data_IF_746324297445
#
_entry.id   IF_746324297445
#
_cell.length_a   1.000
_cell.length_b   1.000
_cell.length_c   1.000
_cell.angle_alpha   90.00
_cell.angle_beta   90.00
_cell.angle_gamma   90.00
#
_symmetry.space_group_name_H-M   'P 1'
#
loop_
_entity.id
_entity.type
_entity.pdbx_description
1 polymer ?
#
# COMPACT_ATOMS: atom_id res chain seq x y z
N UNK A 1 32.98 63.12 -23.14
CA UNK A 1 33.80 63.61 -23.40
C UNK A 1 34.18 62.42 -24.25
N UNK A 2 33.87 63.06 -25.33
CA UNK A 2 35.09 62.30 -27.12
C UNK A 2 34.94 61.46 -27.47
N UNK A 3 34.14 60.70 -28.48
CA UNK A 3 33.84 61.35 -30.00
C UNK A 3 34.92 61.03 -30.77
N UNK A 4 34.44 60.82 -32.20
CA UNK A 4 34.81 60.56 -33.35
C UNK A 4 36.00 59.49 -33.55
N UNK A 5 35.79 58.67 -35.46
CA UNK A 5 35.44 59.80 -36.04
C UNK A 5 35.35 58.58 -37.56
N UNK A 6 34.30 59.00 -38.32
CA UNK A 6 34.13 58.21 -39.62
C UNK A 6 35.25 58.19 -40.58
N UNK A 7 35.61 56.92 -41.72
CA UNK A 7 36.01 57.23 -43.12
C UNK A 7 35.53 56.52 -43.82
N UNK A 8 34.62 56.97 -44.65
CA UNK A 8 34.64 57.03 -46.18
C UNK A 8 35.75 56.36 -47.05
N UNK A 9 35.19 55.45 -48.13
CA UNK A 9 35.85 55.25 -49.20
C UNK A 9 35.01 54.56 -50.27
N UNK A 10 34.72 55.38 -51.61
CA UNK A 10 34.48 54.76 -52.56
C UNK A 10 35.24 54.06 -53.28
N UNK A 11 34.21 53.04 -54.24
CA UNK A 11 34.93 52.74 -55.90
C UNK A 11 33.76 51.54 -56.30
N UNK A 12 33.35 51.97 -57.45
CA UNK A 12 32.56 50.98 -58.21
C UNK A 12 33.68 51.09 -59.46
N UNK A 13 33.92 50.02 -60.01
CA UNK A 13 33.01 49.98 -61.02
C UNK A 13 32.37 48.05 -61.58
N UNK A 14 31.19 48.26 -62.11
CA UNK A 14 30.81 47.63 -63.57
C UNK A 14 31.34 46.45 -63.64
N UNK A 15 30.56 44.77 -63.45
CA UNK A 15 30.50 43.65 -64.49
C UNK A 15 29.07 43.38 -65.07
N UNK A 16 29.04 43.46 -66.71
CA UNK A 16 27.79 43.08 -67.15
C UNK A 16 27.82 41.29 -66.87
N UNK A 17 26.87 41.14 -66.56
CA UNK A 17 26.44 39.47 -66.28
C UNK A 17 24.76 39.42 -66.75
N UNK A 18 25.24 38.32 -67.88
CA UNK A 18 24.30 37.84 -68.88
C UNK A 18 22.91 37.12 -67.86
N UNK A 19 22.13 37.45 -68.46
CA UNK A 19 20.35 36.54 -67.77
C UNK A 19 20.51 35.13 -68.48
N UNK A 20 21.11 34.19 -67.31
CA UNK A 20 20.39 32.76 -67.92
C UNK A 20 19.03 32.30 -67.28
N UNK A 21 17.69 32.16 -68.01
CA UNK A 21 16.87 32.07 -67.77
C UNK A 21 16.80 30.33 -67.09
N UNK A 22 16.56 30.44 -66.13
CA UNK A 22 16.44 28.64 -65.75
C UNK A 22 15.16 28.65 -65.58
N UNK A 23 14.49 27.75 -65.94
CA UNK A 23 13.24 27.01 -65.87
C UNK A 23 13.55 26.07 -64.61
N UNK A 24 12.79 26.58 -63.36
CA UNK A 24 12.98 26.20 -62.69
C UNK A 24 11.63 25.23 -62.46
N UNK A 25 11.28 23.59 -62.79
CA UNK A 25 10.54 22.41 -62.97
C UNK A 25 10.12 22.25 -61.54
N UNK A 26 8.87 22.74 -60.82
CA UNK A 26 8.17 23.25 -59.71
C UNK A 26 7.19 21.50 -59.70
N UNK A 27 7.80 20.48 -59.14
CA UNK A 27 7.69 19.54 -58.82
C UNK A 27 6.55 19.62 -58.01
N UNK A 28 4.94 18.95 -57.55
CA UNK A 28 4.21 18.80 -57.14
C UNK A 28 4.91 18.25 -55.71
N UNK A 29 5.09 19.24 -54.49
CA UNK A 29 5.40 18.39 -53.05
C UNK A 29 3.71 18.09 -52.60
N UNK A 30 3.86 16.66 -52.67
CA UNK A 30 3.11 15.45 -51.58
C UNK A 30 2.91 15.90 -50.52
N UNK A 31 1.81 16.51 -49.73
CA UNK A 31 1.73 16.37 -48.21
C UNK A 31 1.24 15.52 -47.99
N UNK A 32 2.12 14.84 -47.64
CA UNK A 32 1.93 13.55 -47.04
C UNK A 32 1.38 14.11 -45.58
N UNK A 33 -0.36 13.38 -45.60
CA UNK A 33 -0.54 13.86 -44.04
C UNK A 33 0.24 12.95 -43.03
N UNK A 34 0.30 13.60 -41.96
CA UNK A 34 0.95 12.98 -40.95
C UNK A 34 0.24 11.58 -40.74
N UNK A 35 0.41 10.18 -40.91
CA UNK A 35 0.23 9.40 -40.18
C UNK A 35 0.15 9.35 -39.17
N UNK A 36 -0.78 9.49 -37.88
CA UNK A 36 -0.88 9.54 -36.46
C UNK A 36 -0.73 8.23 -35.85
N UNK A 37 0.65 7.82 -36.00
CA UNK A 37 0.68 6.45 -35.39
C UNK A 37 0.05 6.31 -34.79
N UNK A 38 -0.96 5.68 -34.52
CA UNK A 38 -1.69 4.82 -32.80
C UNK A 38 -0.38 4.22 -31.87
N UNK A 39 0.12 5.09 -31.00
CA UNK A 39 0.97 4.06 -30.24
C UNK A 39 0.27 3.27 -29.91
N UNK A 40 0.63 1.91 -30.32
CA UNK A 40 0.51 0.43 -29.70
C UNK A 40 0.02 0.84 -27.98
N UNK A 41 -1.14 0.77 -27.86
CA UNK A 41 -1.22 0.75 -25.99
C UNK A 41 -0.08 -0.88 -25.61
N UNK A 42 0.20 -0.70 -24.91
CA UNK A 42 0.98 -1.91 -24.73
C UNK A 42 0.40 -2.27 -23.52
N UNK A 43 -0.31 -3.41 -23.58
CA UNK A 43 -1.13 -3.84 -22.42
C UNK A 43 0.07 -4.47 -21.35
N UNK A 44 -0.08 -3.92 -19.96
CA UNK A 44 1.05 -4.87 -18.94
C UNK A 44 0.51 -5.51 -17.94
N UNK A 45 0.65 -6.83 -17.55
CA UNK A 45 -0.28 -7.57 -16.70
C UNK A 45 1.04 -7.33 -15.43
N UNK A 46 0.10 -7.28 -14.15
CA UNK A 46 0.76 -7.05 -13.08
C UNK A 46 0.05 -7.95 -12.01
N UNK A 47 0.87 -8.62 -10.95
CA UNK A 47 0.89 -9.72 -10.94
C UNK A 47 1.09 -9.69 -9.17
N UNK A 48 -0.48 -9.44 -8.96
CA UNK A 48 -0.97 -9.64 -7.19
C UNK A 48 -0.67 -10.50 -6.41
N UNK A 49 0.23 -10.41 -5.42
CA UNK A 49 0.00 -11.48 -4.80
C UNK A 49 -0.97 -11.60 -4.15
N UNK A 50 -1.36 -13.44 -4.09
CA UNK A 50 -2.77 -13.96 -4.73
C UNK A 50 -3.53 -13.49 -3.00
N UNK A 51 -3.34 -13.48 -1.84
CA UNK A 51 -3.84 -12.93 -0.89
C UNK A 51 -4.47 -11.58 -0.41
N UNK A 52 -3.84 -10.41 -1.35
CA UNK A 52 -3.71 -8.88 -1.82
C UNK A 52 -5.27 -9.16 -2.75
N UNK A 53 -4.98 -10.33 -3.99
CA UNK A 53 -5.88 -10.09 -5.08
C UNK A 53 -7.15 -10.79 -4.30
N UNK A 54 -7.23 -11.94 -3.82
CA UNK A 54 -8.10 -12.51 -2.80
C UNK A 54 -8.78 -11.54 -1.68
N UNK A 55 -8.14 -10.19 -1.45
CA UNK A 55 -8.66 -9.24 -1.21
C UNK A 55 -9.59 -8.33 -1.60
N UNK A 56 -10.65 -8.51 -1.70
CA UNK A 56 -11.97 -7.23 -2.85
C UNK A 56 -11.60 -5.62 -2.55
N UNK A 57 -10.53 -5.59 -1.47
CA UNK A 57 -10.15 -3.90 -0.59
C UNK A 57 -9.07 -3.86 -1.51
N UNK A 58 -8.12 -4.57 -1.51
CA UNK A 58 -6.76 -4.58 -2.08
C UNK A 58 -6.29 -4.42 -3.78
N UNK A 59 -7.18 -5.33 -3.90
CA UNK A 59 -7.64 -5.44 -6.19
C UNK A 59 -8.00 -3.76 -6.40
N UNK A 60 -9.02 -3.74 -5.58
CA UNK A 60 -10.03 -2.67 -6.05
C UNK A 60 -9.00 -1.52 -5.89
N UNK A 61 -8.07 -1.26 -4.84
CA UNK A 61 -6.92 -0.19 -4.68
C UNK A 61 -6.31 -0.08 -5.87
N UNK A 62 -5.51 -1.13 -6.17
CA UNK A 62 -4.56 -1.41 -7.31
C UNK A 62 -5.09 -1.59 -8.41
N UNK A 63 -6.55 -1.34 -9.04
CA UNK A 63 -7.58 -1.37 -10.08
C UNK A 63 -7.41 -0.04 -10.18
N UNK A 64 -7.87 0.97 -8.94
CA UNK A 64 -8.36 2.07 -9.08
C UNK A 64 -7.23 3.12 -9.15
N UNK A 65 -6.21 2.92 -8.78
CA UNK A 65 -4.58 3.06 -9.09
C UNK A 65 -4.25 3.04 -10.67
N UNK A 66 -4.48 2.03 -10.94
CA UNK A 66 -3.96 1.47 -12.23
C UNK A 66 -4.86 2.21 -13.26
N UNK A 67 -6.30 2.22 -13.05
CA UNK A 67 -7.35 3.08 -13.90
C UNK A 67 -7.08 4.77 -14.21
N UNK A 68 -6.77 5.24 -12.58
CA UNK A 68 -6.19 6.73 -12.69
C UNK A 68 -5.00 7.28 -13.83
N UNK A 69 -4.22 6.13 -13.92
CA UNK A 69 -2.93 6.63 -14.78
C UNK A 69 -3.26 5.71 -16.21
N UNK A 70 -4.23 6.08 -16.98
CA UNK A 70 -4.35 5.79 -18.42
C UNK A 70 -3.37 5.62 -19.40
N UNK A 71 -2.88 6.79 -19.00
CA UNK A 71 -1.63 7.44 -20.08
C UNK A 71 -0.60 6.26 -20.00
N UNK A 72 -0.02 5.32 -19.37
CA UNK A 72 0.45 4.12 -19.13
C UNK A 72 0.28 3.31 -19.70
N UNK A 73 -0.63 3.08 -20.56
CA UNK A 73 -1.40 1.87 -21.15
C UNK A 73 -2.08 1.28 -20.42
N UNK A 74 -3.21 -0.22 -21.09
CA UNK A 74 -3.79 -1.19 -20.60
C UNK A 74 -2.94 -1.51 -19.86
N UNK A 75 -4.36 -2.46 -18.94
CA UNK A 75 -3.32 -3.33 -17.87
C UNK A 75 -4.51 -4.49 -17.43
N UNK A 76 -3.73 -5.67 -16.87
CA UNK A 76 -4.63 -6.68 -16.33
C UNK A 76 -4.01 -7.23 -14.93
N UNK A 77 -4.54 -7.14 -13.84
CA UNK A 77 -4.25 -7.58 -12.58
C UNK A 77 -4.62 -8.79 -12.33
N UNK A 78 -3.59 -9.49 -12.47
CA UNK A 78 -3.36 -11.33 -12.57
C UNK A 78 -2.95 -11.89 -10.97
N UNK A 79 -3.50 -12.47 -10.36
CA UNK A 79 -3.57 -13.56 -8.76
C UNK A 79 -2.42 -14.25 -8.94
N UNK A 80 -1.38 -14.39 -8.42
CA UNK A 80 -0.14 -14.72 -8.22
C UNK A 80 -0.26 -16.41 -7.73
N UNK A 81 0.57 -17.15 -7.89
CA UNK A 81 0.04 -18.43 -7.31
C UNK A 81 -0.02 -18.36 -5.99
N UNK A 82 -0.33 -19.43 -4.86
CA UNK A 82 -0.25 -19.44 -3.13
C UNK A 82 1.32 -19.46 -2.91
N UNK A 83 1.86 -18.12 -2.34
CA UNK A 83 3.17 -17.96 -1.35
C UNK A 83 2.76 -17.31 -0.49
N UNK A 84 3.50 -17.93 1.18
CA UNK A 84 3.44 -17.36 2.41
C UNK A 84 4.09 -15.93 1.85
N UNK A 85 3.34 -15.24 2.77
CA UNK A 85 4.30 -13.99 2.70
C UNK A 85 5.40 -13.53 2.89
N UNK A 86 6.47 -14.62 3.40
CA UNK A 86 7.83 -14.07 3.35
C UNK A 86 8.48 -14.56 2.12
N UNK A 87 7.74 -15.69 1.22
CA UNK A 87 8.25 -15.96 -0.12
C UNK A 87 7.96 -15.02 -0.95
N UNK A 88 6.20 -14.47 -1.32
CA UNK A 88 5.96 -13.34 -1.64
C UNK A 88 7.14 -12.15 -1.28
N UNK A 89 7.38 -11.90 -0.58
CA UNK A 89 8.22 -10.51 -0.40
C UNK A 89 9.78 -10.86 -0.88
N UNK A 90 10.57 -11.64 -0.22
CA UNK A 90 11.52 -12.24 -1.43
C UNK A 90 11.58 -12.40 -2.85
N UNK A 91 10.35 -12.81 -3.30
CA UNK A 91 10.36 -13.19 -5.19
C UNK A 91 10.11 -11.60 -5.21
N UNK A 92 9.36 -11.02 -4.83
CA UNK A 92 9.41 -8.99 -4.96
C UNK A 92 10.85 -8.97 -4.94
N UNK A 93 11.70 -8.62 -4.06
CA UNK A 93 12.58 -8.34 -3.93
C UNK A 93 13.82 -8.86 -4.85
N UNK A 94 13.76 -9.77 -5.41
CA UNK A 94 14.49 -10.61 -6.31
C UNK A 94 14.25 -9.72 -8.04
N UNK A 95 12.85 -9.30 -8.26
CA UNK A 95 12.48 -8.74 -8.92
C UNK A 95 12.39 -9.16 -10.56
N UNK A 96 13.44 -10.31 -10.45
CA UNK A 96 13.25 -11.05 -11.87
C UNK A 96 12.53 -12.39 -12.02
N UNK A 97 11.71 -12.89 -11.25
CA UNK A 97 10.91 -13.97 -11.56
C UNK A 97 9.68 -13.69 -11.98
N UNK A 98 9.32 -12.67 -11.65
CA UNK A 98 7.45 -12.18 -11.91
C UNK A 98 6.72 -12.92 -11.75
N UNK A 99 7.05 -13.69 -10.31
CA UNK A 99 6.11 -14.55 -9.34
C UNK A 99 5.20 -13.12 -8.85
N UNK A 100 5.34 -12.23 -8.24
CA UNK A 100 4.75 -11.09 -7.96
C UNK A 100 5.33 -9.93 -8.42
N UNK A 101 4.69 -8.87 -8.74
CA UNK A 101 5.02 -7.57 -9.19
C UNK A 101 4.47 -6.18 -8.22
N UNK A 102 3.30 -6.81 -7.15
CA UNK A 102 2.66 -5.90 -6.29
C UNK A 102 2.43 -6.87 -4.94
N UNK A 103 2.76 -6.25 -4.00
CA UNK A 103 2.34 -7.04 -2.40
C UNK A 103 1.99 -5.53 -1.69
N UNK A 104 0.99 -5.83 -1.14
CA UNK A 104 0.16 -4.88 0.10
C UNK A 104 1.30 -5.65 1.49
N UNK A 105 1.32 -4.90 2.01
CA UNK A 105 1.52 -5.62 3.50
C UNK A 105 2.01 -4.53 4.65
N UNK A 106 2.27 -4.55 5.96
CA UNK A 106 2.65 -4.00 7.07
C UNK A 106 3.74 -3.43 6.45
N UNK A 107 4.38 -2.38 6.80
CA UNK A 107 5.93 -1.45 6.70
C UNK A 107 6.79 -1.94 7.56
N UNK A 108 8.29 -2.27 7.61
CA UNK A 108 9.03 -1.58 8.35
C UNK A 108 10.32 -1.42 8.04
N UNK A 109 10.80 -0.98 8.10
CA UNK A 109 12.61 0.05 8.11
C UNK A 109 13.43 -1.18 7.02
N UNK A 110 13.01 -2.07 7.40
CA UNK A 110 13.53 -3.47 6.82
C UNK A 110 13.17 -3.97 5.39
N UNK A 111 11.49 -3.65 5.08
CA UNK A 111 11.07 -4.06 4.16
C UNK A 111 11.30 -2.72 2.86
N UNK A 112 10.97 -1.29 3.99
CA UNK A 112 11.40 -0.57 2.96
C UNK A 112 13.07 -0.19 2.59
N UNK A 113 13.89 -0.84 3.08
CA UNK A 113 15.19 -0.85 2.65
C UNK A 113 15.66 -1.77 1.35
N UNK A 114 14.86 -2.66 1.35
CA UNK A 114 15.13 -3.75 0.14
C UNK A 114 13.78 -3.94 -1.20
N UNK A 115 12.88 -2.90 -0.89
CA UNK A 115 11.88 -2.71 -1.82
C UNK A 115 11.31 -1.23 -2.20
N UNK A 116 10.61 -0.84 -3.15
CA UNK A 116 10.15 0.63 -3.54
C UNK A 116 8.46 0.62 -2.35
N UNK A 117 8.70 0.86 -1.51
CA UNK A 117 7.26 1.37 -0.83
C UNK A 117 6.66 2.44 -1.33
N UNK A 118 5.56 2.07 -1.73
CA UNK A 118 4.31 3.77 -2.11
C UNK A 118 3.37 3.74 -0.75
N UNK A 119 4.24 5.18 -0.34
CA UNK A 119 3.61 5.46 1.56
C UNK A 119 2.64 6.21 1.70
N UNK A 120 1.54 5.49 1.15
CA UNK A 120 0.09 5.63 1.21
C UNK A 120 -0.10 4.41 2.02
N UNK A 121 -0.95 4.92 3.72
CA UNK A 121 -1.91 3.42 4.13
C UNK A 121 -3.34 3.36 3.12
N UNK A 122 -2.84 2.16 2.95
CA UNK A 122 -4.03 1.52 2.22
C UNK A 122 -5.76 1.74 2.30
N UNK A 123 -5.22 1.10 3.28
CA UNK A 123 -6.51 1.40 4.52
C UNK A 123 -6.99 2.32 5.51
N UNK A 124 -6.39 3.50 5.32
CA UNK A 124 -6.59 4.88 6.20
C UNK A 124 -5.91 4.49 7.02
N UNK A 125 -4.95 3.43 7.83
CA UNK A 125 -4.62 3.49 9.35
C UNK A 125 -5.03 2.02 9.59
N UNK A 126 -6.23 1.64 9.55
CA UNK A 126 -6.93 0.88 10.52
C UNK A 126 -5.89 -0.97 10.54
N UNK A 127 -5.02 -0.84 9.72
CA UNK A 127 -4.36 -2.34 10.10
C UNK A 127 -3.75 -1.93 11.57
N UNK A 128 -3.16 -0.71 11.63
CA UNK A 128 -3.09 0.01 13.45
C UNK A 128 -3.93 -0.55 14.47
N UNK A 129 -4.86 -0.72 13.99
CA UNK A 129 -5.97 -1.25 14.92
C UNK A 129 -6.01 -2.90 15.08
N UNK A 130 -5.77 -3.30 16.14
CA UNK A 130 -5.83 -4.58 16.19
C UNK A 130 -7.64 -5.18 17.12
N UNK A 131 -7.75 -6.23 16.71
CA UNK A 131 -8.71 -6.69 17.59
C UNK A 131 -8.71 -8.64 18.00
N UNK A 132 -9.04 -9.21 19.25
CA UNK A 132 -8.40 -10.42 19.19
C UNK A 132 -9.64 -11.35 18.54
N UNK A 133 -9.20 -12.03 17.78
CA UNK A 133 -10.43 -13.51 17.74
C UNK A 133 -9.96 -14.52 18.57
N UNK A 134 -10.89 -15.11 18.90
CA UNK A 134 -10.84 -15.96 20.31
C UNK A 134 -12.33 -17.31 19.98
N UNK A 135 -11.50 -17.91 20.77
CA UNK A 135 -12.65 -19.01 21.64
C UNK A 135 -13.72 -18.34 22.62
N UNK A 136 -14.48 -18.67 22.69
CA UNK A 136 -15.87 -18.25 23.59
C UNK A 136 -14.84 -18.78 24.75
N UNK A 137 -14.71 -19.59 25.08
CA UNK A 137 -14.20 -19.88 26.63
C UNK A 137 -12.80 -19.61 26.97
N UNK A 138 -12.08 -18.54 26.30
CA UNK A 138 -11.16 -17.80 26.45
C UNK A 138 -11.39 -16.12 26.60
N UNK A 139 -12.82 -15.91 26.57
CA UNK A 139 -13.36 -14.46 26.81
C UNK A 139 -13.10 -14.45 28.66
N UNK A 140 -13.14 -14.84 29.45
CA UNK A 140 -12.50 -14.67 30.82
C UNK A 140 -11.24 -14.49 30.86
N UNK A 141 -10.68 -14.34 30.26
CA UNK A 141 -8.97 -14.06 30.51
C UNK A 141 -8.66 -12.61 29.80
N UNK A 142 -9.60 -12.21 29.61
CA UNK A 142 -9.59 -10.50 29.11
C UNK A 142 -10.43 -9.67 29.90
N UNK A 143 -11.28 -9.97 30.46
CA UNK A 143 -12.00 -9.29 31.52
C UNK A 143 -11.77 -8.36 32.38
N UNK A 144 -10.36 -8.64 33.06
CA UNK A 144 -9.80 -7.23 33.64
C UNK A 144 -8.19 -6.77 33.15
N UNK A 145 -8.56 -6.49 31.76
CA UNK A 145 -8.12 -5.73 31.43
C UNK A 145 -7.65 -4.96 30.69
N UNK A 146 -7.24 -3.57 31.46
CA UNK A 146 -7.73 -2.05 31.34
C UNK A 146 -6.88 -1.51 30.91
N UNK A 147 -5.59 -2.18 30.73
CA UNK A 147 -4.18 -1.18 30.39
C UNK A 147 -3.04 -2.49 30.19
N UNK A 148 -2.27 -2.18 29.11
CA UNK A 148 -0.88 -2.82 28.47
C UNK A 148 -0.25 -3.91 30.06
N UNK A 149 -0.47 -3.26 30.75
CA UNK A 149 0.23 -3.70 32.63
C UNK A 149 -0.58 -4.83 32.89
N UNK A 150 -1.52 -5.17 32.78
CA UNK A 150 -2.70 -5.82 32.97
C UNK A 150 -2.78 -6.91 31.94
N UNK A 151 -2.63 -6.20 30.70
CA UNK A 151 -2.47 -7.22 29.31
C UNK A 151 -1.40 -8.10 29.39
N UNK A 152 -0.12 -7.74 30.12
CA UNK A 152 0.83 -8.29 30.80
C UNK A 152 0.66 -9.44 31.65
N UNK A 153 0.26 -9.17 32.74
CA UNK A 153 -0.14 -9.80 33.69
C UNK A 153 -1.08 -11.06 33.72
N UNK A 154 -2.06 -10.76 32.30
CA UNK A 154 -2.81 -11.82 31.99
C UNK A 154 -2.06 -12.79 31.87
N UNK A 155 -0.73 -12.94 31.13
CA UNK A 155 -0.08 -14.48 30.42
C UNK A 155 -1.04 -14.67 28.79
N UNK A 156 -1.84 -13.87 28.01
CA UNK A 156 -2.33 -13.98 27.15
C UNK A 156 -1.80 -14.47 26.23
N UNK A 157 -1.37 -15.54 25.28
CA UNK A 157 -0.56 -15.71 24.48
C UNK A 157 -1.26 -15.14 22.90
N UNK A 158 -0.74 -14.35 22.24
CA UNK A 158 -1.09 -13.98 20.97
C UNK A 158 -0.66 -14.94 19.75
N UNK A 159 -1.65 -15.24 18.88
CA UNK A 159 -1.17 -15.93 17.50
C UNK A 159 -0.54 -15.02 16.52
N UNK A 160 0.71 -15.19 15.60
CA UNK A 160 1.02 -13.70 14.80
C UNK A 160 1.61 -15.07 13.64
N UNK A 161 1.68 -14.65 12.12
CA UNK A 161 2.42 -14.85 11.11
C UNK A 161 3.76 -14.40 11.64
N UNK A 162 4.68 -15.81 11.17
CA UNK A 162 5.76 -15.37 12.05
C UNK A 162 6.86 -14.68 10.82
N UNK A 163 6.59 -13.90 9.64
CA UNK A 163 6.95 -12.42 8.99
C UNK A 163 6.20 -11.56 8.78
N UNK A 164 5.38 -11.49 10.07
CA UNK A 164 4.43 -10.39 10.42
C UNK A 164 5.51 -9.62 10.98
N UNK A 165 5.42 -8.18 10.93
CA UNK A 165 6.18 -7.30 11.69
C UNK A 165 5.32 -7.23 13.48
N UNK A 166 4.32 -7.35 13.36
CA UNK A 166 3.42 -7.24 15.15
C UNK A 166 4.08 -8.70 15.82
N UNK A 167 4.58 -9.64 15.20
CA UNK A 167 5.38 -10.51 16.36
C UNK A 167 6.18 -10.04 17.13
N UNK A 168 7.39 -9.09 16.30
CA UNK A 168 8.25 -8.48 16.76
C UNK A 168 7.54 -7.15 18.13
N UNK A 169 6.95 -6.18 17.03
CA UNK A 169 5.82 -5.20 18.29
C UNK A 169 5.16 -5.80 19.31
N UNK A 170 4.78 -6.82 19.30
CA UNK A 170 3.87 -7.47 20.45
C UNK A 170 5.05 -7.74 21.40
N UNK A 171 6.12 -8.35 20.94
CA UNK A 171 7.56 -9.10 21.68
C UNK A 171 8.16 -7.53 22.07
N UNK A 172 8.30 -6.76 21.78
CA UNK A 172 9.35 -5.27 22.31
C UNK A 172 8.33 -4.88 23.39
N UNK A 173 7.02 -4.94 23.28
CA UNK A 173 5.70 -4.58 24.26
C UNK A 173 5.55 -5.46 25.54
N UNK A 174 6.48 -6.53 25.49
CA UNK A 174 6.76 -7.67 26.81
C UNK A 174 5.08 -8.57 26.40
N UNK A 175 4.64 -8.39 25.58
CA UNK A 175 3.24 -9.31 25.11
C UNK A 175 3.97 -10.60 24.51
N UNK A 176 3.67 -12.32 25.40
CA UNK A 176 3.75 -13.32 24.76
C UNK A 176 3.03 -13.92 23.17
N UNK A 177 4.27 -14.02 22.25
CA UNK A 177 3.75 -14.34 21.10
C UNK A 177 3.79 -16.11 20.43
N UNK A 178 3.17 -16.47 19.63
CA UNK A 178 2.77 -17.71 19.33
C UNK A 178 3.12 -17.50 17.82
N UNK A 179 3.79 -18.20 17.14
CA UNK A 179 4.37 -17.74 15.63
C UNK A 179 3.67 -18.94 14.76
N UNK A 180 3.67 -18.81 13.92
CA UNK A 180 3.43 -19.51 12.34
C UNK A 180 3.83 -19.32 11.23
N UNK A 181 4.61 -20.00 10.17
CA UNK A 181 5.01 -19.48 8.97
C UNK A 181 3.97 -19.00 7.82
N UNK A 182 2.79 -19.74 7.92
CA UNK A 182 1.56 -20.45 7.31
C UNK A 182 0.13 -19.79 8.18
N UNK A 183 -0.51 -18.70 7.25
CA UNK A 183 -1.35 -18.28 7.66
C UNK A 183 -2.70 -19.33 8.29
N UNK A 184 -3.13 -20.14 7.10
CA UNK A 184 -3.99 -21.08 7.54
C UNK A 184 -3.76 -22.23 8.36
N UNK A 185 -2.69 -22.14 9.01
CA UNK A 185 -2.48 -22.62 10.73
C UNK A 185 -3.00 -22.04 11.71
N UNK A 186 -3.01 -20.92 11.33
CA UNK A 186 -3.26 -19.79 12.52
C UNK A 186 -4.45 -20.15 13.13
N UNK A 187 -5.23 -20.38 12.43
CA UNK A 187 -7.07 -20.51 12.86
C UNK A 187 -6.97 -22.24 13.68
N UNK A 188 -6.81 -23.01 12.73
CA UNK A 188 -6.63 -24.23 13.79
C UNK A 188 -5.75 -24.37 15.30
N UNK A 189 -4.58 -23.19 14.80
CA UNK A 189 -3.96 -23.45 16.20
C UNK A 189 -4.96 -22.86 17.79
N UNK A 190 -5.19 -21.81 17.38
CA UNK A 190 -6.09 -21.07 18.23
C UNK A 190 -7.30 -22.13 18.46
N UNK A 191 -8.28 -23.00 17.48
CA UNK A 191 -9.10 -24.40 18.03
C UNK A 191 -8.31 -24.57 19.11
N UNK A 192 -7.07 -25.55 18.91
CA UNK A 192 -6.07 -25.45 19.70
C UNK A 192 -5.52 -25.19 20.99
N UNK A 193 -5.80 -23.86 21.38
CA UNK A 193 -5.74 -23.55 22.32
C UNK A 193 -4.18 -23.34 22.17
N UNK A 194 -3.27 -22.92 21.22
CA UNK A 194 -2.24 -22.65 21.16
C UNK A 194 -1.88 -21.29 21.96
N UNK A 195 -2.99 -20.40 21.76
CA UNK A 195 -2.60 -19.42 22.11
C UNK A 195 -3.99 -19.10 22.03
N UNK A 196 -4.45 -17.43 23.04
CA UNK A 196 -5.86 -16.97 23.21
C UNK A 196 -6.09 -16.43 22.47
N UNK A 197 -5.52 -15.68 21.68
CA UNK A 197 -5.78 -14.16 20.63
C UNK A 197 -5.31 -14.68 19.97
N UNK A 198 -6.11 -14.69 18.40
CA UNK A 198 -5.49 -14.53 16.72
C UNK A 198 -5.78 -12.80 16.78
N UNK A 199 -4.66 -12.39 17.27
CA UNK A 199 -4.91 -10.43 16.93
C UNK A 199 -4.78 -10.03 15.25
N UNK A 200 -5.90 -9.50 15.02
CA UNK A 200 -6.02 -9.09 13.42
C UNK A 200 -6.41 -8.00 13.12
N UNK A 201 -5.91 -7.43 12.29
CA UNK A 201 -6.33 -6.12 11.75
C UNK A 201 -8.06 -5.37 11.54
N UNK A 202 -8.13 -4.02 12.30
CA UNK A 202 -9.82 -3.97 11.99
C UNK A 202 -10.56 -4.00 10.32
N UNK A 203 -9.69 -3.69 9.66
CA UNK A 203 -9.26 -3.83 8.19
C UNK A 203 -9.59 -5.13 7.64
N UNK A 204 -9.40 -6.35 8.02
CA UNK A 204 -8.93 -7.42 7.85
C UNK A 204 -9.65 -8.64 8.41
N UNK A 205 -10.67 -8.72 9.73
CA UNK A 205 -10.61 -9.46 10.44
C UNK A 205 -12.56 -9.93 9.78
N UNK A 206 -12.39 -9.35 9.61
CA UNK A 206 -14.35 -9.37 9.44
C UNK A 206 -14.23 -10.31 7.74
N UNK A 207 -13.42 -10.13 6.80
CA UNK A 207 -13.61 -11.09 6.18
C UNK A 207 -12.51 -12.30 6.28
N UNK A 208 -11.73 -12.38 6.71
CA UNK A 208 -10.83 -13.47 7.60
C UNK A 208 -11.65 -14.63 8.41
N UNK A 209 -12.77 -13.85 8.97
CA UNK A 209 -13.68 -14.87 9.56
C UNK A 209 -15.14 -15.51 8.37
N UNK A 210 -15.47 -14.49 7.84
CA UNK A 210 -16.06 -14.83 6.43
C UNK A 210 -15.90 -15.72 5.68
N UNK A 211 -13.80 -15.89 5.60
CA UNK A 211 -13.31 -16.80 4.62
C UNK A 211 -13.18 -18.30 5.49
N UNK A 212 -13.31 -18.09 6.77
CA UNK A 212 -13.10 -19.35 7.56
C UNK A 212 -14.25 -20.05 7.84
N UNK A 213 -15.37 -19.61 8.17
CA UNK A 213 -16.60 -19.89 8.20
C UNK A 213 -16.94 -20.82 9.36
N UNK A 214 -16.08 -20.57 10.49
CA UNK A 214 -15.81 -21.08 11.74
C UNK A 214 -17.14 -20.63 12.45
N UNK A 215 -18.08 -21.17 13.00
CA UNK A 215 -18.80 -20.42 14.19
C UNK A 215 -18.88 -20.14 15.42
N UNK A 216 -17.51 -21.26 15.89
CA UNK A 216 -17.04 -20.95 17.51
C UNK A 216 -16.07 -20.00 17.28
N UNK A 217 -15.42 -19.49 16.24
CA UNK A 217 -14.67 -18.29 16.89
C UNK A 217 -15.30 -17.23 16.43
N UNK A 218 -15.12 -16.06 17.24
CA UNK A 218 -15.72 -14.80 18.32
C UNK A 218 -14.55 -13.75 18.18
N UNK A 219 -14.93 -12.58 17.89
CA UNK A 219 -14.51 -11.22 18.42
C UNK A 219 -14.15 -10.47 19.49
N UNK A 220 -13.17 -10.89 20.46
CA UNK A 220 -13.31 -10.51 21.24
C UNK A 220 -13.92 -8.76 21.89
N UNK A 221 -14.52 -8.72 23.14
CA UNK A 221 -16.03 -7.52 22.44
C UNK A 221 -14.76 -6.57 22.68
N UNK A 222 -14.31 -6.07 24.14
CA UNK A 222 -13.75 -5.28 24.65
C UNK A 222 -12.02 -4.59 24.32
N UNK A 223 -11.22 -4.97 23.68
CA UNK A 223 -10.16 -4.55 23.95
C UNK A 223 -9.68 -4.26 22.13
N UNK A 224 -9.00 -2.79 22.40
CA UNK A 224 -8.46 -2.71 20.93
C UNK A 224 -6.72 -2.16 21.10
N UNK A 225 -6.17 -3.51 20.60
CA UNK A 225 -4.83 -3.12 20.25
C UNK A 225 -4.21 -1.75 19.68
N UNK A 226 -3.67 -1.51 19.56
CA UNK A 226 -3.35 -0.05 18.90
C UNK A 226 -1.98 0.24 18.64
N UNK A 227 -1.60 0.28 17.72
CA UNK A 227 0.14 1.02 17.34
C UNK A 227 0.40 1.29 15.39
N UNK A 228 1.09 2.30 15.52
CA UNK A 228 1.32 2.79 14.06
C UNK A 228 2.12 1.08 13.28
N UNK A 229 1.09 1.10 12.23
CA UNK A 229 1.46 0.28 11.59
C UNK A 229 0.69 0.12 10.10
N UNK A 230 1.45 1.57 9.24
CA UNK A 230 1.18 1.80 7.70
C UNK A 230 0.99 0.57 7.13
N UNK A 231 0.41 0.13 6.39
CA UNK A 231 -0.10 -0.97 5.14
C UNK A 231 0.05 -0.10 4.10
N UNK A 232 1.30 -1.07 2.71
CA UNK A 232 1.98 0.26 1.52
C UNK A 232 1.84 -1.05 0.98
N UNK A 233 1.61 -0.53 -0.29
CA UNK A 233 1.78 -0.98 -1.56
C UNK A 233 3.44 -1.28 -1.72
N UNK A 234 3.81 -2.45 -2.54
CA UNK A 234 5.27 -2.52 -2.46
C UNK A 234 5.93 -3.34 -3.82
N UNK A 235 6.92 -2.55 -4.42
CA UNK A 235 6.90 -3.56 -5.76
C UNK A 235 8.60 -3.56 -5.72
N UNK A 236 9.28 -4.14 -6.63
CA UNK A 236 10.28 -4.54 -6.90
C UNK A 236 11.08 -3.75 -6.74
N UNK A 237 12.75 -3.20 -6.03
CA UNK A 237 13.59 -2.62 -6.21
C UNK A 237 13.79 -1.99 -7.26
N UNK A 238 14.30 -2.41 -8.44
CA UNK A 238 14.31 -2.01 -9.75
C UNK A 238 12.94 -1.32 -10.38
N UNK A 239 12.01 -1.68 -10.35
CA UNK A 239 10.51 -1.42 -10.73
C UNK A 239 9.96 0.46 -10.93
N UNK A 240 10.62 1.28 -11.11
CA UNK A 240 10.13 2.93 -10.94
C UNK A 240 9.27 2.67 -11.17
N UNK A 241 9.12 1.95 -12.58
CA UNK A 241 7.63 2.53 -13.20
C UNK A 241 6.51 2.33 -12.51
N UNK A 242 6.08 0.99 -12.33
CA UNK A 242 5.39 0.41 -11.35
C UNK A 242 5.29 1.39 -10.06
N UNK A 243 6.10 1.68 -9.60
CA UNK A 243 6.12 2.02 -8.41
C UNK A 243 5.26 3.87 -8.52
N UNK A 244 5.72 4.33 -9.67
CA UNK A 244 5.49 5.80 -9.96
C UNK A 244 3.99 5.80 -10.24
N UNK A 245 3.60 4.77 -11.52
CA UNK A 245 2.21 4.56 -11.90
C UNK A 245 1.17 4.23 -10.71
N UNK A 246 1.52 3.40 -9.86
CA UNK A 246 0.59 3.48 -8.49
C UNK A 246 0.59 4.64 -7.40
N UNK A 247 1.83 5.30 -6.99
CA UNK A 247 1.79 6.49 -6.70
C UNK A 247 1.03 7.62 -6.98
N UNK A 248 1.43 7.70 -8.31
CA UNK A 248 0.65 8.91 -9.14
C UNK A 248 -0.89 8.38 -9.14
N UNK A 249 -1.34 7.36 -9.40
CA UNK A 249 -2.96 6.87 -9.13
C UNK A 249 -3.45 6.89 -7.92
N UNK A 250 -2.72 6.39 -6.85
CA UNK A 250 -3.31 7.21 -5.24
C UNK A 250 -3.47 8.55 -5.26
N UNK A 251 -2.59 9.42 -5.37
CA UNK A 251 -2.40 10.79 -5.66
C UNK A 251 -3.79 11.34 -6.25
N UNK A 252 -3.92 11.04 -7.53
CA UNK A 252 -5.24 11.32 -8.12
C UNK A 252 -6.34 10.65 -7.39
N UNK A 253 -6.50 9.80 -7.15
CA UNK A 253 -7.53 9.72 -6.19
C UNK A 253 -7.54 10.11 -4.97
N UNK A 254 -7.44 10.54 -4.49
CA UNK A 254 -7.07 11.22 -2.92
C UNK A 254 -7.25 12.47 -3.51
N UNK A 255 -6.96 13.00 -4.41
CA UNK A 255 -7.32 14.69 -5.44
C UNK A 255 -8.87 14.83 -5.50
N UNK A 256 -9.17 13.84 -6.81
CA UNK A 256 -10.57 13.51 -6.77
C UNK A 256 -11.45 12.77 -6.01
N UNK A 257 -11.44 12.36 -4.69
CA UNK A 257 -12.07 12.16 -3.80
C UNK A 257 -12.57 10.65 -3.66
N UNK A 258 -12.36 9.82 -5.07
CA UNK A 258 -12.29 8.42 -5.31
C UNK A 258 -11.26 7.54 -3.95
N UNK A 259 -10.36 7.87 -3.64
CA UNK A 259 -9.89 7.45 -2.16
C UNK A 259 -10.70 7.31 -1.41
N UNK A 260 -11.38 8.50 -1.00
CA UNK A 260 -12.41 8.06 0.39
C UNK A 260 -13.60 7.68 -0.13
N UNK A 261 -14.29 7.55 -1.29
CA UNK A 261 -15.04 6.64 -1.28
C UNK A 261 -14.69 5.32 -1.45
N UNK A 262 -13.62 4.83 -2.06
CA UNK A 262 -13.07 3.14 -1.41
C UNK A 262 -13.11 3.51 -0.07
N UNK A 263 -11.76 3.63 1.02
CA UNK A 263 -11.93 3.74 2.26
C UNK A 263 -13.43 3.49 2.88
N UNK A 264 -14.84 4.20 2.52
CA UNK A 264 -15.92 4.04 3.12
C UNK A 264 -16.54 3.08 2.45
N UNK A 265 -16.54 2.56 0.99
CA UNK A 265 -17.00 1.29 0.86
C UNK A 265 -16.31 -0.01 1.30
N UNK A 266 -14.98 -0.27 1.16
CA UNK A 266 -14.82 -1.49 2.18
C UNK A 266 -14.14 -1.46 3.32
N UNK A 267 -14.41 -0.34 4.09
CA UNK A 267 -13.96 -0.27 5.74
C UNK A 267 -14.90 0.22 6.37
N UNK A 268 -16.37 0.84 5.99
CA UNK A 268 -16.93 1.52 6.91
C UNK A 268 -17.70 0.84 8.00
N UNK A 269 -18.17 -0.29 7.25
CA UNK A 269 -18.60 -1.89 7.72
C UNK A 269 -17.97 -2.54 9.14
N UNK A 270 -16.54 -2.49 8.58
CA UNK A 270 -15.79 -2.48 9.96
C UNK A 270 -15.79 -2.03 11.16
N UNK A 271 -15.47 -0.33 10.41
CA UNK A 271 -15.69 0.32 11.63
C UNK A 271 -16.84 0.43 13.07
N UNK A 272 -18.10 0.28 11.82
CA UNK A 272 -19.19 0.15 12.88
C UNK A 272 -19.24 -1.19 13.55
N UNK A 273 -19.24 -2.63 12.78
CA UNK A 273 -19.67 -3.43 13.38
C UNK A 273 -18.68 -3.93 14.42
N UNK A 274 -17.85 -3.61 14.22
CA UNK A 274 -16.99 -3.83 15.51
C UNK A 274 -16.77 -2.87 16.88
N UNK A 275 -17.55 -2.13 16.82
CA UNK A 275 -18.02 -0.48 17.74
C UNK A 275 -16.21 -0.48 18.52
N UNK A 276 -15.46 0.40 17.94
CA UNK A 276 -14.26 0.28 18.20
C UNK A 276 -13.78 1.51 19.17
N UNK A 277 -15.16 2.28 19.28
CA UNK A 277 -15.41 3.77 20.26
C UNK A 277 -15.40 3.20 21.20
N UNK A 278 -16.01 2.24 22.00
CA UNK A 278 -16.51 1.11 22.88
C UNK A 278 -15.40 0.46 23.58
N UNK A 279 -14.61 0.17 22.90
CA UNK A 279 -13.44 -0.63 23.03
C UNK A 279 -12.18 0.13 24.34
N UNK A 280 -11.40 -0.39 25.31
CA UNK A 280 -10.17 -0.22 25.91
C UNK A 280 -9.32 -0.17 25.21
N UNK A 281 -8.44 0.90 24.90
CA UNK A 281 -7.37 1.03 24.25
C UNK A 281 -6.11 0.28 24.77
N UNK A 282 -5.19 -0.72 23.97
CA UNK A 282 -4.12 -1.16 24.65
C UNK A 282 -2.83 -0.31 23.30
N UNK A 283 -2.58 1.06 23.84
CA UNK A 283 -1.44 1.51 22.80
C UNK A 283 -0.07 0.91 23.34
N UNK A 284 0.70 0.77 22.35
CA UNK A 284 2.05 0.12 21.94
C UNK A 284 2.91 0.65 21.28
N UNK A 285 4.16 0.32 21.13
CA UNK A 285 5.49 1.31 20.62
C UNK A 285 5.33 0.33 19.37
N UNK A 286 5.97 0.68 18.15
CA UNK A 286 6.47 0.44 17.10
C UNK A 286 7.71 0.66 16.77
N UNK A 287 8.36 -0.52 17.47
CA UNK A 287 10.10 -0.12 17.39
C UNK A 287 10.57 -0.06 15.68
N UNK A 288 9.90 -0.79 14.95
CA UNK A 288 10.77 -1.57 13.10
C UNK A 288 10.34 -0.31 12.09
N UNK A 289 9.78 0.60 12.48
CA UNK A 289 9.39 1.65 12.03
C UNK A 289 10.72 2.48 11.16
N UNK A 290 10.73 2.64 9.73
CA UNK A 290 11.96 4.14 9.66
C UNK A 290 11.04 5.26 10.27
N UNK A 291 12.15 6.37 10.38
CA UNK A 291 11.49 7.43 10.59
C UNK A 291 10.60 8.40 9.92
N UNK A 292 10.37 7.79 8.50
CA UNK A 292 9.49 8.93 7.99
C UNK A 292 8.06 7.83 7.79
N UNK A 293 7.92 6.68 8.04
CA UNK A 293 7.26 5.84 8.14
C UNK A 293 6.21 5.63 9.66
N UNK A 294 7.23 5.85 10.48
CA UNK A 294 6.79 6.68 12.06
C UNK A 294 6.03 7.77 12.01
N UNK A 295 6.37 8.92 11.27
CA UNK A 295 5.37 9.87 11.41
C UNK A 295 4.16 10.32 10.24
N UNK A 296 4.36 9.06 9.37
CA UNK A 296 3.09 8.68 9.12
C UNK A 296 2.01 7.85 9.86
N UNK A 297 2.84 6.92 10.81
CA UNK A 297 2.10 5.83 11.13
C UNK A 297 0.70 6.90 12.21
N UNK A 298 2.37 7.56 13.31
CA UNK A 298 1.15 8.26 14.31
C UNK A 298 0.14 9.23 13.80
N UNK A 299 0.31 10.01 12.51
CA UNK A 299 -0.28 11.14 12.52
C UNK A 299 -1.84 10.49 12.13
N UNK A 300 -1.58 9.07 11.07
CA UNK A 300 -2.84 8.26 10.72
C UNK A 300 -3.79 7.81 11.74
N UNK A 301 -2.76 7.42 12.40
CA UNK A 301 -3.33 6.66 14.13
C UNK A 301 -4.40 7.53 14.81
N UNK A 302 -3.66 8.77 15.22
CA UNK A 302 -3.73 9.46 15.70
C UNK A 302 -5.29 10.14 15.23
N UNK A 303 -5.46 10.84 13.61
CA UNK A 303 -6.43 11.37 13.38
C UNK A 303 -7.42 10.38 12.93
N UNK A 304 -7.01 8.86 12.91
CA UNK A 304 -8.18 8.08 12.89
C UNK A 304 -8.67 8.17 14.11
N UNK A 305 -8.01 7.71 15.26
CA UNK A 305 -8.65 7.61 16.60
C UNK A 305 -9.97 8.87 16.85
N UNK A 306 -9.22 10.37 16.72
CA UNK A 306 -10.45 11.21 16.70
C UNK A 306 -11.55 11.30 15.54
N UNK A 307 -11.12 10.94 14.35
CA UNK A 307 -12.66 10.87 13.96
C UNK A 307 -13.30 9.27 13.90
N UNK A 308 -12.97 8.32 14.76
CA UNK A 308 -13.35 7.20 15.23
C UNK A 308 -14.37 7.62 17.05
N UNK A 309 -13.64 8.37 17.50
CA UNK A 309 -14.05 8.88 19.01
C UNK A 309 -13.50 8.31 19.76
N UNK A 310 -12.38 7.34 18.99
CA UNK A 310 -11.47 6.52 20.24
C UNK A 310 -10.83 7.36 21.60
N UNK A 311 -11.52 6.96 22.12
CA UNK A 311 -10.74 8.36 23.31
C UNK A 311 -9.39 7.38 23.84
N UNK A 312 -8.32 7.52 24.36
CA UNK A 312 -7.20 7.28 25.43
C UNK A 312 -8.02 7.49 26.97
N UNK A 313 -8.48 5.86 27.37
CA UNK A 313 -8.48 6.37 28.88
C UNK A 313 -7.01 6.81 29.77
#
# INVERSE_FOLDING_TARGET
>A
MTAFKACTGHWKPIFRIAVLCFCVIASPLSAGTPTVTKLQSTSRDYVLWYRNFDSPAIRALVELALQKTSEYGDFQVIRSEALSQGRALRELTIGQSHLVDIANVATSAERESVMIAIPFPVDGGLLGFRVCVVLPESLPKFANIENLEDFRASQVRIGQGAHWPDADVLGANGIPVVSHSRYEILFRMLQKERFECFARGVSEVLYDLEMEQNPDLVIEPNLLIAYPMPSYLFVAPDDQETAHRLQLGIERAIYDGSFSDFLESYYARAVKDLNLEQRVVIALENPLLSEESRNVGHRTLENLRRRLNILSR
#
